data_IF_485367343350
#
_entry.id   IF_485367343350
#
_cell.length_a   1.000
_cell.length_b   1.000
_cell.length_c   1.000
_cell.angle_alpha   90.00
_cell.angle_beta   90.00
_cell.angle_gamma   90.00
#
_symmetry.space_group_name_H-M   'P 1'
#
loop_
_entity.id
_entity.type
_entity.pdbx_description
1 polymer ?
#
# COMPACT_ATOMS: atom_id res chain seq x y z
N UNK A 1 5.95 -20.22 7.59
CA UNK A 1 6.42 -20.09 8.51
C UNK A 1 5.11 -19.48 9.62
N UNK A 2 5.48 -20.42 10.72
CA UNK A 2 3.66 -20.48 11.53
C UNK A 2 3.80 -18.87 12.65
N UNK A 3 2.59 -17.95 12.33
CA UNK A 3 2.57 -17.16 13.25
C UNK A 3 2.88 -17.57 15.11
N UNK A 4 3.72 -16.79 15.21
CA UNK A 4 4.17 -16.04 17.26
C UNK A 4 5.10 -15.12 16.84
N UNK A 5 4.72 -14.61 18.09
CA UNK A 5 5.61 -13.13 18.16
C UNK A 5 7.18 -13.27 17.80
N UNK A 6 7.63 -14.25 18.28
CA UNK A 6 8.95 -14.85 18.12
C UNK A 6 9.52 -14.71 16.65
N UNK A 7 8.70 -15.32 15.65
CA UNK A 7 8.58 -15.55 14.11
C UNK A 7 8.64 -13.92 13.55
N UNK A 8 7.31 -13.64 13.97
CA UNK A 8 7.75 -11.97 13.54
C UNK A 8 8.46 -11.21 13.46
N UNK A 9 8.92 -11.27 14.84
CA UNK A 9 10.20 -10.38 15.68
C UNK A 9 11.79 -11.00 14.00
N UNK A 10 11.72 -12.43 14.10
CA UNK A 10 12.64 -12.65 13.64
C UNK A 10 12.94 -12.50 11.83
N UNK A 11 11.77 -12.65 11.94
CA UNK A 11 11.15 -11.94 10.02
C UNK A 11 11.52 -10.85 9.94
N UNK A 12 10.75 -9.52 10.35
CA UNK A 12 10.99 -8.42 10.74
C UNK A 12 12.82 -8.02 10.87
N UNK A 13 13.49 -8.70 11.63
CA UNK A 13 14.95 -8.42 11.73
C UNK A 13 15.64 -8.82 9.93
N UNK A 14 15.41 -9.95 9.42
CA UNK A 14 15.34 -10.45 8.25
C UNK A 14 15.00 -9.21 7.14
N UNK A 15 13.96 -8.88 7.38
CA UNK A 15 12.98 -7.85 6.55
C UNK A 15 14.08 -6.68 6.45
N UNK A 16 14.43 -5.73 7.75
CA UNK A 16 15.51 -4.82 7.59
C UNK A 16 17.09 -5.44 7.44
N UNK A 17 17.39 -6.59 7.59
CA UNK A 17 18.67 -7.03 7.14
C UNK A 17 18.50 -6.92 5.66
N UNK A 18 18.04 -7.69 4.96
CA UNK A 18 17.81 -7.58 3.53
C UNK A 18 17.35 -5.99 2.93
N UNK A 19 16.84 -5.61 3.16
CA UNK A 19 16.15 -4.09 2.87
C UNK A 19 17.46 -2.82 2.99
N UNK A 20 18.62 -3.14 4.05
CA UNK A 20 19.50 -2.45 4.29
C UNK A 20 20.43 -2.72 2.88
N UNK A 21 20.17 -3.71 2.77
CA UNK A 21 21.46 -4.35 1.79
C UNK A 21 20.86 -4.00 -0.02
N UNK A 22 19.70 -4.79 -0.31
CA UNK A 22 18.62 -4.62 -1.36
C UNK A 22 18.60 -3.63 -1.51
N UNK A 23 18.27 -2.56 -1.15
CA UNK A 23 17.60 -1.13 -1.60
C UNK A 23 15.40 -2.08 -1.44
N UNK A 24 14.96 -1.00 -2.07
CA UNK A 24 13.50 -1.03 -2.50
C UNK A 24 12.92 -2.11 -3.55
N UNK A 25 14.06 -2.18 -4.12
CA UNK A 25 13.80 -3.44 -5.81
C UNK A 25 13.39 -4.48 -4.99
N UNK A 26 13.71 -5.43 -4.15
CA UNK A 26 13.57 -6.55 -3.60
C UNK A 26 12.74 -6.57 -2.85
N UNK A 27 11.79 -5.30 -2.29
CA UNK A 27 10.57 -5.23 -1.37
C UNK A 27 9.33 -5.32 -1.96
N UNK A 28 8.37 -5.67 -1.38
CA UNK A 28 7.12 -5.57 -2.01
C UNK A 28 6.20 -5.42 -0.76
N UNK A 29 4.78 -4.06 -0.96
CA UNK A 29 4.08 -3.84 0.15
C UNK A 29 3.08 -5.24 -0.20
N UNK A 30 2.44 -5.56 0.83
CA UNK A 30 1.64 -6.53 0.73
C UNK A 30 0.05 -6.24 1.25
N UNK A 31 -0.36 -6.64 0.57
CA UNK A 31 -2.27 -6.23 1.04
C UNK A 31 -3.28 -7.74 1.11
N UNK A 32 -4.26 -7.48 1.70
CA UNK A 32 -4.91 -8.38 2.06
C UNK A 32 -6.29 -8.25 1.93
N UNK A 33 -7.30 -9.06 1.35
CA UNK A 33 -8.25 -9.35 1.02
C UNK A 33 -9.29 -10.47 1.19
N UNK A 34 -10.74 -10.29 1.83
CA UNK A 34 -11.74 -11.10 1.86
C UNK A 34 -12.12 -11.77 0.03
N UNK A 35 -12.08 -12.90 0.00
CA UNK A 35 -12.41 -13.14 -1.54
C UNK A 35 -14.01 -13.12 -1.51
N UNK A 36 -14.57 -12.91 -0.66
CA UNK A 36 -16.18 -13.14 -0.56
C UNK A 36 -16.72 -11.55 -1.16
N UNK A 37 -15.63 -10.37 -0.42
CA UNK A 37 -16.46 -9.11 -0.24
C UNK A 37 -16.55 -8.61 -1.37
N UNK A 38 -17.75 -8.33 -1.78
CA UNK A 38 -18.35 -7.38 -3.10
C UNK A 38 -17.67 -6.11 -3.08
N UNK A 39 -16.88 -5.75 -1.57
CA UNK A 39 -16.61 -4.16 -2.00
C UNK A 39 -15.15 -4.12 -2.30
N UNK A 40 -14.60 -5.16 -2.42
CA UNK A 40 -13.14 -5.19 -3.45
C UNK A 40 -12.10 -4.38 -2.59
N UNK A 41 -12.26 -4.52 -0.91
CA UNK A 41 -11.49 -3.56 -0.23
C UNK A 41 -9.98 -4.32 0.09
N UNK A 42 -8.85 -4.26 0.09
CA UNK A 42 -7.63 -4.34 0.01
C UNK A 42 -6.77 -3.54 1.77
N UNK A 43 -6.70 -4.20 2.33
CA UNK A 43 -6.05 -4.10 3.71
C UNK A 43 -4.54 -4.28 3.62
N UNK A 44 -3.53 -3.11 4.16
CA UNK A 44 -2.46 -3.09 3.68
C UNK A 44 -2.02 -4.13 5.01
N UNK A 45 -1.17 -5.11 4.87
CA UNK A 45 -0.89 -6.00 6.39
C UNK A 45 0.66 -5.27 6.53
N UNK A 46 1.55 -5.17 5.79
CA UNK A 46 3.13 -5.03 5.58
C UNK A 46 3.69 -5.43 4.57
N UNK A 47 5.21 -5.43 4.97
CA UNK A 47 6.34 -5.39 3.63
C UNK A 47 6.67 -7.07 3.44
N UNK A 48 7.13 -6.97 2.38
CA UNK A 48 7.94 -8.47 2.19
C UNK A 48 8.94 -7.73 1.35
N UNK A 49 10.42 -8.65 2.00
CA UNK A 49 11.62 -8.44 1.32
C UNK A 49 12.22 -9.99 1.19
N UNK A 50 13.01 -10.13 0.32
CA UNK A 50 13.74 -10.99 -0.40
C UNK A 50 14.73 -10.98 -0.97
N UNK A 51 15.67 -12.05 -1.07
CA UNK A 51 16.78 -11.90 -1.79
C UNK A 51 16.70 -11.76 -3.33
N UNK A 52 17.65 -11.67 -4.45
CA UNK A 52 17.73 -11.50 -5.60
C UNK A 52 17.49 -12.85 -6.34
N UNK A 53 17.83 -13.99 -5.72
CA UNK A 53 17.69 -15.73 -6.07
C UNK A 53 16.21 -15.99 -6.00
N UNK A 54 15.52 -15.50 -4.96
CA UNK A 54 14.18 -15.82 -4.75
C UNK A 54 13.17 -15.38 -4.79
N UNK A 55 12.10 -15.42 -6.22
CA UNK A 55 11.27 -15.37 -6.63
C UNK A 55 10.35 -14.63 -5.94
N UNK A 56 9.16 -13.27 -6.06
CA UNK A 56 8.32 -12.80 -5.09
C UNK A 56 7.36 -13.70 -4.81
N UNK A 57 6.76 -14.42 -5.90
CA UNK A 57 5.78 -15.92 -5.49
C UNK A 57 6.29 -16.63 -4.92
N UNK A 58 7.50 -17.26 -4.64
CA UNK A 58 8.09 -18.36 -3.75
C UNK A 58 8.46 -17.52 -2.08
N UNK A 59 8.99 -16.49 -1.92
CA UNK A 59 8.84 -15.83 -1.06
C UNK A 59 7.12 -15.63 -0.44
N UNK A 60 6.57 -14.94 -0.80
CA UNK A 60 5.05 -15.02 -0.84
C UNK A 60 4.28 -16.51 -0.06
N UNK A 61 4.31 -17.40 -0.82
CA UNK A 61 4.05 -18.62 -0.61
C UNK A 61 4.31 -19.01 0.54
N UNK A 62 6.27 -19.05 0.58
CA UNK A 62 6.88 -19.46 2.14
C UNK A 62 6.62 -18.83 3.23
N UNK A 63 6.16 -17.30 3.24
CA UNK A 63 5.70 -16.58 4.33
C UNK A 63 4.67 -16.32 4.72
N UNK A 64 3.49 -17.21 3.55
CA UNK A 64 1.80 -17.09 3.69
C UNK A 64 1.29 -17.79 5.14
N UNK A 65 1.37 -18.39 5.48
CA UNK A 65 0.45 -19.12 6.66
C UNK A 65 0.79 -17.64 8.01
N UNK A 66 1.99 -17.36 8.26
CA UNK A 66 2.13 -15.80 8.71
C UNK A 66 1.45 -14.58 8.21
N UNK A 67 1.54 -14.38 7.39
CA UNK A 67 1.14 -13.14 6.87
C UNK A 67 -0.36 -13.48 6.72
N UNK A 68 -0.88 -14.21 6.65
CA UNK A 68 -2.77 -14.34 6.73
C UNK A 68 -3.25 -14.67 7.66
N UNK A 69 -2.59 -15.10 9.05
CA UNK A 69 -2.53 -14.90 10.53
C UNK A 69 -2.42 -13.71 11.02
N UNK A 70 -0.91 -12.74 10.61
CA UNK A 70 -1.42 -11.31 10.76
C UNK A 70 -2.41 -10.46 10.38
N UNK A 71 -3.14 -11.16 9.12
CA UNK A 71 -3.48 -10.24 8.61
C UNK A 71 -5.20 -10.20 9.50
N UNK A 72 -5.69 -11.15 9.50
CA UNK A 72 -6.59 -11.66 10.21
C UNK A 72 -7.05 -10.96 12.09
N UNK A 73 -5.30 -11.05 12.39
CA UNK A 73 -5.06 -10.52 13.91
C UNK A 73 -5.22 -9.10 13.84
N UNK A 74 -4.66 -8.19 12.68
CA UNK A 74 -4.97 -7.25 12.12
C UNK A 74 -5.93 -6.46 11.67
N UNK A 75 -7.21 -7.30 11.56
CA UNK A 75 -8.36 -6.74 11.10
C UNK A 75 -9.50 -7.92 11.30
N UNK A 76 -9.71 -8.19 12.65
CA UNK A 76 -10.19 -9.22 13.40
C UNK A 76 -11.74 -9.30 12.76
N UNK A 77 -12.42 -7.94 12.16
CA UNK A 77 -13.91 -8.44 12.35
C UNK A 77 -14.18 -8.21 10.09
N UNK A 78 -12.87 -7.49 9.30
CA UNK A 78 -13.12 -7.50 8.26
C UNK A 78 -12.30 -9.04 7.86
N UNK A 79 -11.55 -9.90 8.21
CA UNK A 79 -10.57 -10.45 7.57
C UNK A 79 -10.57 -11.86 8.72
N UNK A 80 -10.41 -11.52 9.94
CA UNK A 80 -10.68 -13.07 10.49
C UNK A 80 -11.80 -13.72 10.29
N UNK A 81 -13.29 -13.87 9.84
CA UNK A 81 -13.92 -14.16 9.28
C UNK A 81 -13.71 -15.70 8.28
N UNK A 82 -12.86 -15.17 7.54
CA UNK A 82 -12.41 -15.75 6.15
C UNK A 82 -11.04 -16.08 6.51
N UNK A 83 -10.42 -16.21 7.84
CA UNK A 83 -8.87 -16.71 7.88
C UNK A 83 -9.24 -18.13 7.27
N UNK A 84 -7.54 -18.21 6.23
CA UNK A 84 -7.36 -19.40 5.74
C UNK A 84 -8.12 -19.76 4.40
N UNK A 85 -8.57 -18.29 4.18
CA UNK A 85 -9.20 -18.46 2.68
C UNK A 85 -8.93 -16.80 2.08
N UNK A 86 -7.89 -16.37 2.97
CA UNK A 86 -7.62 -14.44 2.57
C UNK A 86 -6.61 -14.76 1.00
N UNK A 87 -7.40 -13.54 0.34
CA UNK A 87 -6.22 -13.60 -0.67
C UNK A 87 -5.05 -12.54 -0.05
N UNK A 88 -3.79 -12.53 -0.79
CA UNK A 88 -2.98 -12.22 -0.88
C UNK A 88 -2.46 -11.13 -1.86
N UNK A 89 -1.95 -10.10 -1.91
CA UNK A 89 -1.84 -9.31 -3.26
C UNK A 89 -0.74 -8.69 -2.67
N UNK A 90 0.37 -8.06 -3.57
CA UNK A 90 1.64 -7.52 -3.81
C UNK A 90 1.28 -6.05 -4.83
N UNK A 91 2.03 -5.34 -4.37
CA UNK A 91 2.56 -3.98 -4.91
C UNK A 91 4.03 -4.10 -4.57
N UNK A 92 4.44 -3.08 -5.74
CA UNK A 92 5.82 -2.32 -5.37
C UNK A 92 5.95 -1.85 -4.18
N UNK A 93 7.75 -1.90 -3.54
CA UNK A 93 7.67 -1.68 -2.62
C UNK A 93 7.85 -0.02 -2.27
N UNK A 94 7.40 0.34 -0.78
CA UNK A 94 7.24 1.83 -0.62
C UNK A 94 5.91 2.79 -1.72
N UNK A 95 5.30 2.09 -1.84
CA UNK A 95 4.24 2.36 -2.96
C UNK A 95 2.70 2.64 -1.88
N UNK A 96 2.28 2.60 -0.73
CA UNK A 96 1.46 3.01 -0.07
C UNK A 96 1.30 4.23 -0.20
N UNK A 97 1.49 5.27 -0.15
CA UNK A 97 1.11 6.57 -0.72
C UNK A 97 0.82 6.82 -1.92
N UNK A 98 1.66 6.04 -2.83
CA UNK A 98 0.68 6.15 -4.55
C UNK A 98 0.08 5.18 -4.59
N UNK A 99 0.09 4.17 -3.97
CA UNK A 99 -1.76 3.14 -3.75
C UNK A 99 -2.88 4.32 -3.09
N UNK A 100 -2.39 4.90 -2.12
CA UNK A 100 -3.45 5.96 -1.65
C UNK A 100 -4.10 6.98 -2.03
N UNK A 101 -3.10 7.41 -3.46
CA UNK A 101 -3.51 8.43 -4.62
C UNK A 101 -3.90 8.02 -5.78
N UNK A 102 -4.59 6.49 -5.87
CA UNK A 102 -5.07 5.85 -7.03
C UNK A 102 -4.10 6.13 -8.42
N UNK A 103 -2.79 6.10 -8.13
CA UNK A 103 -1.69 5.95 -9.66
C UNK A 103 -2.25 4.78 -10.09
N UNK A 104 -2.52 5.36 -11.56
CA UNK A 104 -2.56 3.82 -12.45
C UNK A 104 -1.85 3.12 -12.70
N UNK A 105 -0.23 3.05 -12.12
CA UNK A 105 1.20 2.41 -13.00
C UNK A 105 1.07 1.45 -11.80
N UNK A 106 0.38 1.25 -10.50
CA UNK A 106 0.62 0.45 -9.60
C UNK A 106 -0.55 -0.63 -9.41
N UNK A 107 -0.27 -1.61 -10.23
CA UNK A 107 -1.18 -2.59 -10.38
C UNK A 107 -0.80 -3.70 -8.99
N UNK A 108 -1.65 -4.43 -8.81
CA UNK A 108 -1.53 -5.11 -7.51
C UNK A 108 -1.68 -6.59 -8.49
N UNK A 109 -0.95 -7.52 -7.97
CA UNK A 109 -0.49 -8.76 -8.28
C UNK A 109 -0.64 -9.28 -7.28
N UNK A 110 -2.21 -10.37 -7.61
CA UNK A 110 -2.26 -11.87 -6.33
C UNK A 110 -1.53 -12.73 -6.68
N UNK A 111 -1.10 -13.07 -5.38
CA UNK A 111 -0.40 -14.03 -5.04
C UNK A 111 -1.26 -15.45 -4.79
N UNK A 112 0.12 -16.41 -4.62
CA UNK A 112 -1.14 -17.80 -5.22
C UNK A 112 -0.06 -18.59 -3.36
N UNK A 113 -1.00 -19.07 -2.49
CA UNK A 113 -0.41 -19.73 -1.87
C UNK A 113 0.15 -20.89 -1.78
N UNK A 114 0.36 -22.09 -2.90
CA UNK A 114 1.20 -23.07 -2.95
C UNK A 114 2.02 -22.36 -4.33
N UNK A 115 3.24 -22.27 -4.26
CA UNK A 115 3.99 -22.28 -4.82
C UNK A 115 5.16 -23.18 -5.02
N UNK A 116 5.49 -24.17 -6.61
CA UNK A 116 6.39 -25.06 -6.53
C UNK A 116 8.20 -24.43 -5.75
N UNK A 117 8.40 -25.51 -5.11
CA UNK A 117 9.70 -24.86 -4.20
C UNK A 117 9.67 -23.95 -3.33
N UNK A 118 8.62 -22.87 -2.99
CA UNK A 118 8.41 -22.40 -2.13
C UNK A 118 8.83 -22.88 -0.93
N UNK A 119 9.21 -24.34 -0.82
CA UNK A 119 9.37 -24.97 0.87
C UNK A 119 10.52 -24.45 0.94
N UNK A 120 11.34 -24.94 0.04
CA UNK A 120 13.43 -25.18 -0.34
C UNK A 120 13.39 -23.64 0.09
N UNK A 121 12.68 -22.45 -0.08
CA UNK A 121 13.50 -20.81 0.30
C UNK A 121 13.47 -21.06 1.71
N UNK A 122 14.87 -21.05 2.10
CA UNK A 122 14.82 -20.53 3.92
C UNK A 122 14.48 -19.19 4.45
N UNK A 123 14.06 -19.10 5.60
CA UNK A 123 13.15 -18.36 6.09
C UNK A 123 14.62 -17.16 6.68
N UNK A 124 15.51 -17.04 5.98
CA UNK A 124 16.77 -15.92 6.05
C UNK A 124 16.63 -15.85 5.12
N UNK A 125 16.08 -15.90 3.68
CA UNK A 125 16.48 -14.96 2.22
C UNK A 125 14.87 -14.62 2.01
N UNK A 126 14.12 -14.64 2.66
CA UNK A 126 13.18 -13.69 2.97
C UNK A 126 12.68 -12.96 4.13
N UNK A 127 11.85 -11.98 4.17
CA UNK A 127 11.78 -11.03 5.53
C UNK A 127 10.15 -10.71 5.23
N UNK A 128 9.94 -10.92 6.70
CA UNK A 128 8.60 -10.11 6.64
C UNK A 128 8.34 -8.89 7.94
N UNK A 129 7.98 -7.36 7.45
CA UNK A 129 7.60 -6.89 8.36
C UNK A 129 6.19 -6.45 8.45
N UNK A 130 5.63 -7.10 9.23
CA UNK A 130 3.78 -7.04 9.74
C UNK A 130 3.55 -5.40 10.05
N UNK A 131 2.73 -5.08 9.42
CA UNK A 131 2.10 -3.35 10.23
C UNK A 131 1.37 -3.35 11.17
N UNK A 132 1.41 -2.28 12.06
CA UNK A 132 0.71 -2.62 13.66
C UNK A 132 0.14 -1.16 13.75
N UNK A 133 -0.63 -1.13 13.96
CA UNK A 133 -1.79 0.11 14.56
C UNK A 133 -1.46 0.55 15.75
N UNK A 134 -1.44 1.65 15.78
CA UNK A 134 -1.10 1.77 17.09
C UNK A 134 -2.58 3.29 17.68
N UNK A 135 -3.30 3.43 19.12
CA UNK A 135 -3.65 4.52 19.34
C UNK A 135 -5.01 4.59 18.55
N UNK A 136 -5.85 3.43 17.98
CA UNK A 136 -7.42 3.35 17.11
C UNK A 136 -6.92 3.88 15.69
N UNK A 137 -5.78 3.92 15.21
CA UNK A 137 -5.60 4.12 14.28
C UNK A 137 -6.74 3.49 13.01
N UNK A 138 -7.18 3.75 12.16
CA UNK A 138 -8.40 2.72 11.20
C UNK A 138 -7.49 2.20 10.41
N UNK A 139 -5.64 2.49 10.05
CA UNK A 139 -5.03 2.07 9.18
C UNK A 139 -5.36 1.84 7.47
N UNK A 140 -4.33 1.61 7.02
CA UNK A 140 -4.40 1.71 5.27
C UNK A 140 -4.91 0.53 4.57
N UNK A 141 -6.37 1.19 3.83
CA UNK A 141 -7.06 0.55 2.91
C UNK A 141 -7.47 1.11 1.77
N UNK A 142 -7.57 0.28 0.75
CA UNK A 142 -7.82 0.70 -0.31
C UNK A 142 -8.63 -0.29 -1.49
N UNK A 143 -9.93 0.43 -2.54
CA UNK A 143 -10.37 -0.68 -3.28
C UNK A 143 -9.49 -0.28 -4.49
N UNK A 144 -9.67 -1.83 -5.01
CA UNK A 144 -9.25 -2.12 -6.13
C UNK A 144 -10.10 -2.79 -7.34
N UNK A 145 -10.02 -3.04 -8.46
CA UNK A 145 -10.85 -4.14 -9.36
C UNK A 145 -9.98 -5.75 -9.12
N UNK A 146 -10.90 -6.52 -9.92
CA UNK A 146 -10.22 -7.62 -10.07
C UNK A 146 -8.69 -8.45 -10.94
N UNK A 147 -8.55 -7.01 -11.29
CA UNK A 147 -7.09 -6.94 -11.85
C UNK A 147 -6.05 -6.32 -11.41
N UNK A 148 -6.70 -5.63 -10.08
CA UNK A 148 -5.57 -4.60 -9.29
C UNK A 148 -5.64 -3.60 -9.61
N UNK A 149 -6.13 -2.83 -10.48
CA UNK A 149 -6.00 -1.65 -10.39
C UNK A 149 -7.47 -0.87 -10.15
N UNK A 150 -6.76 0.82 -9.72
CA UNK A 150 -7.82 1.63 -8.77
C UNK A 150 -9.20 1.48 -9.71
N UNK A 151 -9.89 1.81 -9.04
CA UNK A 151 -11.33 1.91 -9.43
C UNK A 151 -11.81 3.03 -9.68
N UNK A 152 -10.85 4.22 -8.79
CA UNK A 152 -11.11 5.35 -8.76
C UNK A 152 -10.12 6.02 -9.41
N UNK A 153 -10.60 7.41 -9.65
CA UNK A 153 -9.82 8.30 -10.65
C UNK A 153 -8.34 8.42 -9.71
N UNK A 154 -6.92 8.86 -10.29
CA UNK A 154 -5.85 8.94 -9.58
C UNK A 154 -6.33 10.29 -8.92
N UNK A 155 -6.22 10.73 -7.61
CA UNK A 155 -6.65 12.02 -6.59
C UNK A 155 -5.14 12.70 -7.12
N UNK A 156 -5.34 13.69 -8.39
CA UNK A 156 -4.68 14.56 -8.51
C UNK A 156 -4.26 15.75 -7.22
N UNK A 157 -2.82 15.23 -6.44
CA UNK A 157 -2.35 16.61 -5.68
C UNK A 157 -2.89 17.32 -5.73
N UNK A 158 -3.52 18.43 -5.39
CA UNK A 158 -4.63 19.48 -5.50
C UNK A 158 -3.41 20.89 -5.74
N UNK A 159 -2.17 20.48 -6.42
CA UNK A 159 -1.68 21.22 -7.88
C UNK A 159 -2.90 21.60 -9.26
N UNK A 160 -3.97 21.30 -8.78
CA UNK A 160 -5.03 21.59 -9.80
C UNK A 160 -5.18 23.01 -9.20
N UNK A 161 -4.90 23.35 -8.13
CA UNK A 161 -5.31 25.21 -7.02
C UNK A 161 -3.99 25.71 -8.19
N UNK A 162 -3.47 25.59 -9.27
CA UNK A 162 -2.09 26.07 -10.00
C UNK A 162 -2.80 26.18 -11.51
N UNK A 163 -4.34 26.44 -11.15
CA UNK A 163 -4.79 27.20 -12.16
C UNK A 163 -4.18 28.55 -12.58
N UNK A 164 -3.02 29.16 -13.16
CA UNK A 164 -2.89 30.47 -13.84
C UNK A 164 -4.09 31.12 -14.45
N UNK A 165 -4.45 31.96 -13.54
CA UNK A 165 -5.89 32.95 -13.71
C UNK A 165 -5.16 33.29 -15.28
N UNK A 166 -6.67 33.33 -15.98
CA UNK A 166 -6.85 33.43 -17.47
C UNK A 166 -6.26 34.97 -17.04
N UNK A 167 -6.07 35.78 -18.60
CA UNK A 167 -5.59 36.94 -19.03
C UNK A 167 -6.89 37.77 -18.50
N UNK A 168 -7.73 37.26 -18.88
CA UNK A 168 -8.91 37.60 -18.32
C UNK A 168 -9.65 38.05 -17.27
N UNK A 169 -9.42 37.37 -16.23
CA UNK A 169 -9.68 36.95 -14.79
C UNK A 169 -8.21 37.83 -14.20
N UNK A 170 -7.29 37.50 -14.84
CA UNK A 170 -6.31 38.89 -14.50
C UNK A 170 -6.30 40.35 -14.58
N UNK A 171 -7.31 40.42 -15.46
CA UNK A 171 -7.55 42.02 -15.87
C UNK A 171 -8.92 42.29 -14.98
N UNK A 172 -9.45 41.51 -14.66
CA UNK A 172 -10.98 41.56 -13.57
C UNK A 172 -10.08 41.83 -12.27
N UNK A 173 -9.41 41.07 -11.95
CA UNK A 173 -8.17 41.47 -10.73
C UNK A 173 -7.74 42.64 -10.31
N UNK A 174 -7.45 43.19 -11.70
CA UNK A 174 -6.35 44.43 -11.80
C UNK A 174 -7.68 45.55 -12.13
N UNK A 175 -8.42 45.55 -12.37
CA UNK A 175 -9.64 46.27 -12.62
C UNK A 175 -10.37 46.86 -11.03
N UNK A 176 -10.08 45.36 -10.32
CA UNK A 176 -11.05 45.70 -9.04
C UNK A 176 -10.21 45.53 -7.76
N UNK A 177 -8.43 46.22 -8.17
CA UNK A 177 -7.28 46.45 -7.18
C UNK A 177 -7.10 48.35 -7.47
N UNK A 178 -7.53 48.44 -9.21
CA UNK A 178 -7.71 49.91 -9.21
C UNK A 178 -8.80 50.50 -8.59
N UNK A 179 -9.94 50.28 -8.65
CA UNK A 179 -10.79 50.82 -8.17
C UNK A 179 -11.01 50.51 -6.72
N UNK A 180 -10.11 49.67 -6.00
CA UNK A 180 -10.18 49.64 -3.82
C UNK A 180 -9.14 51.23 -4.10
N UNK A 181 -8.08 51.03 -4.79
CA UNK A 181 -7.01 52.22 -4.92
C UNK A 181 -8.04 53.65 -4.99
N UNK A 182 -8.40 53.44 -5.99
CA UNK A 182 -8.88 55.17 -6.59
C UNK A 182 -10.11 55.46 -5.11
N UNK A 183 -10.96 54.57 -4.67
CA UNK A 183 -11.87 54.63 -3.24
C UNK A 183 -11.01 55.13 -2.16
N UNK A 184 -9.89 54.84 -2.27
CA UNK A 184 -9.01 54.94 -0.91
C UNK A 184 -8.58 56.11 -0.68
N UNK A 185 -7.77 56.77 -2.12
CA UNK A 185 -7.54 58.38 -2.42
C UNK A 185 -8.77 58.92 -2.10
N UNK A 186 -9.78 58.82 -1.99
CA UNK A 186 -10.78 60.14 -1.97
C UNK A 186 -11.50 60.50 -0.81
N UNK A 187 -10.75 59.80 0.07
CA UNK A 187 -10.80 60.54 1.73
C UNK A 187 -9.96 61.02 2.42
#
# INVERSE_FOLDING_TARGET
MKYNLFNLKRQRDAFDAIRSVAGKELTNDVYARDPTDDTRTFFFVGKLARVSDVSLEKAISRQWPMIEEHSARLRPLELYPRWGQLELWVAPGDSELDVAYCRPDIPFTKQTRDVEGASNVRNIECGFQGEVYENDEEGFRTVRDEDGKPVRSEIADSSESKRQPTDAEMDDMMEMLNSQVAAADSD
#
